data_IF_904863286116
#
_entry.id   IF_904863286116
#
_cell.length_a   1.000
_cell.length_b   1.000
_cell.length_c   1.000
_cell.angle_alpha   90.00
_cell.angle_beta   90.00
_cell.angle_gamma   90.00
#
_symmetry.space_group_name_H-M   'P 1'
#
loop_
_entity.id
_entity.type
_entity.pdbx_description
1 polymer ?
#
# COMPACT_ATOMS: atom_id res chain seq x y z
N UNK A 1 12.75 7.92 -9.80
CA UNK A 1 12.77 7.27 -8.32
C UNK A 1 13.27 8.26 -7.11
N UNK A 2 12.11 8.59 -6.25
CA UNK A 2 12.33 9.52 -5.21
C UNK A 2 12.08 8.32 -4.07
N UNK A 3 12.65 8.26 -2.75
CA UNK A 3 12.85 7.56 -1.24
C UNK A 3 11.80 8.37 -0.76
N UNK A 4 10.94 8.61 0.17
CA UNK A 4 10.12 9.51 1.09
C UNK A 4 9.73 8.45 1.82
N UNK A 5 9.35 9.12 3.50
CA UNK A 5 9.24 8.66 4.38
C UNK A 5 7.43 9.06 4.55
N UNK A 6 6.94 8.04 4.70
CA UNK A 6 4.62 8.32 4.50
C UNK A 6 4.73 7.86 5.45
N UNK A 7 3.05 8.73 5.97
CA UNK A 7 2.29 8.53 7.02
C UNK A 7 1.16 7.30 6.49
N UNK A 8 0.79 6.37 7.12
CA UNK A 8 -0.27 5.82 7.06
C UNK A 8 -1.34 6.27 6.56
N UNK A 9 -1.94 7.30 6.95
CA UNK A 9 -3.13 7.86 6.22
C UNK A 9 -2.24 8.53 5.14
N UNK A 10 -1.52 8.69 4.22
CA UNK A 10 -1.05 8.94 2.71
C UNK A 10 -0.42 7.83 1.77
N UNK A 11 -0.99 6.61 2.20
CA UNK A 11 -0.99 5.26 1.29
C UNK A 11 -2.54 4.89 0.70
N UNK A 12 -2.93 4.59 0.13
CA UNK A 12 -3.71 3.81 -0.61
C UNK A 12 -3.38 2.24 -0.39
N UNK A 13 -4.05 1.55 -0.02
CA UNK A 13 -3.61 -0.23 0.53
C UNK A 13 -4.42 -0.63 -0.85
N UNK A 14 -4.11 -1.92 -1.02
CA UNK A 14 -4.65 -2.91 -1.82
C UNK A 14 -5.36 -3.52 -0.87
N UNK A 15 -6.56 -4.58 -1.43
CA UNK A 15 -7.72 -5.20 -0.92
C UNK A 15 -7.27 -5.96 0.20
N UNK A 16 -6.21 -6.51 0.42
CA UNK A 16 -5.91 -7.61 0.95
C UNK A 16 -6.23 -7.42 2.56
N UNK A 17 -7.53 -7.70 2.73
CA UNK A 17 -8.04 -7.60 4.09
C UNK A 17 -8.78 -8.81 4.70
N UNK A 18 -7.70 -8.97 6.21
CA UNK A 18 -6.20 -8.63 6.89
C UNK A 18 -5.76 -9.22 5.85
N UNK A 19 -4.34 -8.63 6.49
CA UNK A 19 -3.40 -9.36 5.24
C UNK A 19 -3.09 -10.64 5.14
N UNK A 20 -3.07 -11.36 4.14
CA UNK A 20 -3.02 -12.70 4.23
C UNK A 20 -2.17 -13.54 4.79
N UNK A 21 -1.24 -13.20 5.45
CA UNK A 21 -0.10 -14.22 6.61
C UNK A 21 0.35 -13.63 7.54
N UNK A 22 -0.60 -14.09 8.79
CA UNK A 22 -0.05 -13.13 9.84
C UNK A 22 1.38 -13.18 10.46
N UNK A 23 2.10 -14.18 9.87
CA UNK A 23 3.16 -14.97 10.84
C UNK A 23 4.62 -13.28 9.87
N UNK A 24 4.35 -13.41 9.09
CA UNK A 24 4.58 -12.51 8.16
C UNK A 24 4.69 -10.45 8.41
N UNK A 25 3.29 -10.45 9.20
CA UNK A 25 2.73 -9.55 9.90
C UNK A 25 4.04 -9.57 10.97
N UNK A 26 3.65 -10.03 11.98
CA UNK A 26 4.43 -10.11 12.90
C UNK A 26 6.19 -10.21 12.80
N UNK A 27 6.69 -10.77 12.18
CA UNK A 27 8.12 -10.66 11.65
C UNK A 27 8.17 -9.15 11.21
N UNK A 28 7.15 -8.37 10.67
CA UNK A 28 7.52 -6.72 10.01
C UNK A 28 7.39 -6.10 11.35
N UNK A 29 6.31 -6.48 12.46
CA UNK A 29 5.54 -5.83 13.46
C UNK A 29 7.18 -5.54 14.27
N UNK A 30 7.40 -6.90 14.73
CA UNK A 30 8.54 -6.28 15.19
C UNK A 30 9.95 -5.90 15.12
N UNK A 31 10.54 -5.47 13.63
CA UNK A 31 11.30 -4.90 12.96
C UNK A 31 11.07 -3.26 13.74
N UNK A 32 9.55 -3.13 13.24
CA UNK A 32 9.38 -2.07 13.15
C UNK A 32 9.49 -1.03 15.04
N UNK A 33 8.63 -1.86 16.05
CA UNK A 33 8.61 -2.01 17.17
C UNK A 33 9.72 -1.52 17.90
N UNK A 34 10.78 -2.21 17.51
CA UNK A 34 12.51 -2.54 17.88
C UNK A 34 12.83 -1.31 17.08
N UNK A 35 12.65 -0.21 16.32
CA UNK A 35 12.76 0.68 15.71
C UNK A 35 14.36 0.57 14.54
N UNK A 36 14.07 -0.86 14.00
CA UNK A 36 14.70 -1.38 12.71
C UNK A 36 13.86 -1.24 11.57
N UNK A 37 12.66 -0.50 11.12
CA UNK A 37 12.14 -0.16 10.46
C UNK A 37 13.50 -0.24 9.14
N UNK A 38 14.44 0.69 9.23
CA UNK A 38 15.16 0.95 8.15
C UNK A 38 16.06 -0.36 7.82
N UNK A 39 16.20 -0.84 8.19
CA UNK A 39 17.10 -2.37 7.73
C UNK A 39 16.04 -3.22 6.08
N UNK A 40 14.99 -2.72 6.53
CA UNK A 40 13.96 -3.07 5.33
C UNK A 40 14.07 -2.28 4.18
N UNK A 41 14.35 -3.10 3.05
CA UNK A 41 14.16 -1.98 1.58
C UNK A 41 12.35 -0.95 1.41
N UNK A 42 12.39 -0.09 1.38
CA UNK A 42 10.81 0.60 1.20
C UNK A 42 10.15 -0.17 0.30
N UNK A 43 8.86 0.43 0.64
CA UNK A 43 7.69 0.17 -0.21
C UNK A 43 7.32 0.82 -1.68
N UNK A 44 7.60 0.18 -2.69
CA UNK A 44 6.97 0.42 -4.18
C UNK A 44 5.26 1.23 -3.90
N UNK A 45 5.02 2.47 -4.44
CA UNK A 45 4.09 3.45 -4.48
C UNK A 45 4.43 4.28 -5.92
N UNK A 46 2.85 4.86 -5.96
CA UNK A 46 2.98 5.65 -7.27
C UNK A 46 2.38 6.55 -6.88
N UNK A 47 2.37 7.83 -7.30
CA UNK A 47 1.70 8.91 -6.78
C UNK A 47 0.11 9.34 -7.38
N UNK A 48 -0.54 9.89 -6.84
CA UNK A 48 -2.19 10.27 -7.85
C UNK A 48 -2.03 10.74 -9.10
N UNK A 49 -1.11 11.63 -8.82
CA UNK A 49 -0.86 12.90 -10.43
C UNK A 49 0.11 11.58 -11.49
N UNK A 50 0.41 10.94 -11.42
CA UNK A 50 1.27 9.81 -12.10
C UNK A 50 -0.50 9.34 -12.98
N UNK A 51 -1.54 8.86 -12.15
CA UNK A 51 -2.36 8.38 -12.45
C UNK A 51 -3.25 8.01 -11.72
N UNK A 52 -5.21 8.04 -12.63
CA UNK A 52 -5.87 7.35 -11.32
C UNK A 52 -6.19 6.03 -11.82
N UNK A 53 -6.15 5.02 -10.63
CA UNK A 53 -6.72 3.72 -11.60
C UNK A 53 -7.96 3.68 -12.09
N UNK A 54 -8.44 4.62 -12.64
CA UNK A 54 -10.12 4.32 -12.84
C UNK A 54 -9.99 3.13 -14.25
N UNK A 55 -11.08 2.78 -14.28
CA UNK A 55 -11.23 1.69 -15.26
C UNK A 55 -12.24 2.01 -16.16
N UNK A 56 -12.60 1.82 -17.50
CA UNK A 56 -12.55 2.24 -18.78
C UNK A 56 -14.11 1.75 -19.37
N UNK A 57 -14.78 1.06 -18.50
CA UNK A 57 -16.06 0.35 -19.33
C UNK A 57 -17.31 1.64 -18.79
N UNK A 58 -17.98 1.40 -19.72
CA UNK A 58 -19.49 2.14 -19.76
C UNK A 58 -20.44 1.42 -18.43
N UNK A 59 -20.47 0.52 -18.34
CA UNK A 59 -21.64 -0.44 -17.33
C UNK A 59 -21.38 0.35 -16.41
N UNK A 60 -22.79 0.31 -15.54
CA UNK A 60 -23.12 0.64 -14.21
C UNK A 60 -22.27 0.50 -12.94
N UNK A 61 -21.52 -1.29 -13.37
CA UNK A 61 -20.67 -1.51 -12.14
C UNK A 61 -19.28 -0.16 -12.59
N UNK A 62 -18.43 -0.33 -13.14
CA UNK A 62 -17.47 0.47 -13.98
C UNK A 62 -17.65 1.92 -13.31
N UNK A 63 -19.06 2.42 -13.54
CA UNK A 63 -19.24 4.00 -13.48
C UNK A 63 -19.72 3.91 -11.60
N UNK A 64 -20.52 3.11 -11.00
CA UNK A 64 -19.78 3.17 -9.59
C UNK A 64 -18.63 3.11 -9.03
N UNK A 65 -17.90 2.50 -9.48
CA UNK A 65 -16.45 1.89 -9.34
C UNK A 65 -15.53 3.67 -9.00
N UNK A 66 -15.69 3.96 -10.18
CA UNK A 66 -15.16 5.53 -10.43
C UNK A 66 -15.45 6.41 -9.67
N UNK A 67 -16.85 6.90 -9.86
CA UNK A 67 -17.68 7.70 -8.82
C UNK A 67 -16.91 7.40 -7.13
N UNK A 68 -16.92 5.86 -6.88
CA UNK A 68 -16.75 6.00 -4.95
C UNK A 68 -14.93 6.60 -4.96
N UNK A 69 -14.40 5.92 -6.07
CA UNK A 69 -12.81 6.24 -5.96
C UNK A 69 -12.81 7.81 -5.90
N UNK A 70 -13.39 8.71 -6.94
CA UNK A 70 -13.54 10.47 -6.83
C UNK A 70 -13.86 10.47 -5.20
N UNK A 71 -14.86 9.99 -5.04
CA UNK A 71 -15.36 10.57 -3.90
C UNK A 71 -14.38 10.33 -2.87
N UNK A 72 -14.13 9.14 -2.94
CA UNK A 72 -13.14 8.91 -1.76
C UNK A 72 -11.55 9.67 -2.04
N UNK A 73 -11.14 10.26 -3.12
CA UNK A 73 -10.34 10.74 -2.83
C UNK A 73 -10.23 12.51 -2.21
N UNK A 74 -11.53 12.71 -2.55
CA UNK A 74 -12.00 14.23 -2.09
C UNK A 74 -12.05 14.41 -0.92
N UNK A 75 -12.88 13.68 -0.24
CA UNK A 75 -12.87 12.66 1.18
C UNK A 75 -11.57 13.04 2.07
N UNK A 76 -10.20 11.88 1.37
CA UNK A 76 -9.48 11.99 1.63
C UNK A 76 -7.94 12.37 0.65
N UNK A 77 -8.09 14.00 0.89
CA UNK A 77 -6.84 14.89 0.92
C UNK A 77 -5.66 14.40 0.64
N UNK A 78 -5.38 13.75 2.14
CA UNK A 78 -3.82 13.35 2.41
C UNK A 78 -3.56 11.94 1.79
N UNK A 79 -3.94 11.27 1.45
CA UNK A 79 -4.38 9.52 0.43
C UNK A 79 -3.68 10.22 -1.16
N UNK A 80 -2.25 10.43 -0.85
CA UNK A 80 -1.94 10.69 -2.03
C UNK A 80 -1.15 9.66 -2.80
N UNK A 81 -1.03 8.67 -2.38
CA UNK A 81 -0.29 7.38 -2.99
C UNK A 81 -1.07 5.89 -3.03
N UNK A 82 -0.91 5.60 -4.02
CA UNK A 82 -1.51 3.77 -4.58
C UNK A 82 -0.46 3.08 -4.12
N UNK A 83 -0.82 1.97 -2.73
CA UNK A 83 0.38 1.00 -2.76
C UNK A 83 0.33 -0.26 -4.00
N UNK A 84 1.46 -0.07 -4.31
CA UNK A 84 2.06 -1.14 -5.28
C UNK A 84 1.81 -2.61 -4.91
N UNK A 85 2.79 -3.01 -3.54
CA UNK A 85 2.77 -4.02 -2.80
C UNK A 85 3.88 -3.54 -1.30
N UNK A 86 4.11 -4.62 -0.57
CA UNK A 86 4.05 -4.47 0.57
C UNK A 86 3.12 -4.29 1.82
N UNK A 87 1.98 -5.18 1.24
CA UNK A 87 0.51 -4.67 2.60
C UNK A 87 0.87 -5.00 3.75
N UNK A 88 1.63 -6.36 4.14
CA UNK A 88 1.98 -6.62 5.48
C UNK A 88 2.86 -5.59 6.13
N UNK A 89 4.28 -5.11 5.20
CA UNK A 89 5.07 -4.12 5.70
C UNK A 89 4.59 -2.89 6.07
N UNK A 90 3.66 -2.32 5.27
CA UNK A 90 2.96 -0.62 5.70
C UNK A 90 2.24 -0.79 6.87
N UNK A 91 1.17 -2.11 7.02
CA UNK A 91 0.42 -2.70 7.77
C UNK A 91 0.76 -2.42 9.37
N UNK A 92 2.45 -3.19 9.32
CA UNK A 92 3.47 -3.65 10.13
C UNK A 92 3.56 -2.17 10.88
N UNK A 93 3.93 -1.17 9.82
CA UNK A 93 4.57 0.20 10.54
C UNK A 93 3.68 1.07 10.81
N UNK A 94 2.55 0.70 10.39
CA UNK A 94 1.41 1.52 10.90
C UNK A 94 0.96 1.02 12.13
N UNK A 95 1.21 -0.21 12.40
CA UNK A 95 0.68 -0.56 13.59
C UNK A 95 1.87 0.08 15.35
N UNK A 96 2.93 0.25 14.41
CA UNK A 96 4.21 0.25 15.29
C UNK A 96 3.99 1.74 14.95
N UNK A 97 3.37 2.51 15.05
CA UNK A 97 3.26 3.97 14.95
C UNK A 97 4.48 4.37 14.47
N UNK A 98 5.25 4.13 13.26
CA UNK A 98 6.17 4.33 12.66
C UNK A 98 5.75 4.87 10.82
N UNK A 99 6.54 5.70 10.39
CA UNK A 99 6.68 6.31 9.06
C UNK A 99 6.56 5.21 8.22
N UNK A 100 6.72 4.89 7.14
CA UNK A 100 6.78 4.35 5.88
C UNK A 100 7.54 4.24 5.48
N UNK A 101 8.63 3.80 5.21
CA UNK A 101 9.91 3.86 3.86
C UNK A 101 8.79 3.53 2.67
N UNK A 102 9.34 4.43 1.49
CA UNK A 102 8.55 4.19 0.45
C UNK A 102 9.47 4.65 -0.87
N UNK A 103 8.97 4.06 -1.61
CA UNK A 103 10.12 4.50 -3.22
C UNK A 103 8.91 4.74 -3.85
N UNK A 104 8.66 6.16 -4.72
CA UNK A 104 8.14 6.82 -5.35
C UNK A 104 8.08 6.24 -7.17
N UNK A 105 7.35 5.73 -7.44
CA UNK A 105 7.27 4.81 -8.86
C UNK A 105 6.83 6.09 -9.80
N UNK A 106 8.07 6.77 -10.62
CA UNK A 106 7.22 8.03 -11.30
C UNK A 106 7.21 8.06 -13.00
N UNK A 107 8.53 6.76 -13.30
CA UNK A 107 8.19 6.32 -14.70
C UNK A 107 8.67 5.24 -14.88
N UNK A 108 8.64 4.73 -16.30
CA UNK A 108 9.18 3.36 -16.81
C UNK A 108 10.68 2.89 -15.94
N UNK A 109 11.76 3.37 -16.19
CA UNK A 109 12.47 3.91 -15.90
C UNK A 109 12.86 2.87 -14.44
N UNK A 110 12.20 3.55 -13.74
CA UNK A 110 12.28 3.60 -12.05
C UNK A 110 11.63 1.65 -11.85
N UNK A 111 11.06 0.95 -12.81
CA UNK A 111 10.54 0.04 -12.76
C UNK A 111 11.68 -0.88 -12.96
N UNK A 112 12.54 -0.83 -14.10
CA UNK A 112 13.43 -1.18 -14.47
C UNK A 112 14.94 -1.27 -13.61
N UNK A 113 14.86 -0.19 -13.18
CA UNK A 113 15.76 0.55 -11.98
C UNK A 113 15.93 -0.85 -10.67
N UNK A 114 14.22 -0.90 -10.42
CA UNK A 114 13.51 -1.57 -9.17
C UNK A 114 13.88 -3.04 -9.29
N UNK A 115 13.58 -3.88 -10.74
CA UNK A 115 13.69 -5.12 -10.97
C UNK A 115 15.52 -5.06 -11.27
N UNK A 116 16.31 -4.41 -11.28
CA UNK A 116 17.57 -4.74 -11.27
C UNK A 116 18.19 -4.81 -9.63
N UNK A 117 17.81 -4.09 -8.81
CA UNK A 117 17.51 -4.34 -7.14
C UNK A 117 17.22 -5.25 -6.53
N UNK A 118 15.96 -5.94 -7.39
CA UNK A 118 14.98 -7.36 -6.60
C UNK A 118 16.47 -8.61 -7.52
N UNK A 119 16.37 -8.24 -8.83
CA UNK A 119 17.81 -9.62 -8.92
C UNK A 119 18.74 -9.83 -8.04
N UNK A 120 19.33 -8.23 -7.67
CA UNK A 120 20.48 -8.55 -6.55
C UNK A 120 19.93 -9.13 -5.32
N UNK A 121 18.82 -9.35 -4.50
CA UNK A 121 17.72 -9.52 -3.32
C UNK A 121 18.26 -8.16 -2.56
N UNK A 122 18.48 -6.79 -3.46
CA UNK A 122 18.38 -5.37 -1.94
C UNK A 122 16.68 -5.36 -2.16
N UNK A 123 16.02 -5.50 -2.89
CA UNK A 123 14.71 -5.30 -2.86
C UNK A 123 13.94 -6.34 -2.94
N UNK A 124 12.68 -6.25 -1.85
CA UNK A 124 11.61 -7.51 -2.11
C UNK A 124 10.86 -7.14 -3.49
N UNK A 125 10.47 -8.25 -3.83
CA UNK A 125 10.05 -8.98 -4.86
C UNK A 125 7.96 -8.68 -5.00
N UNK A 126 8.04 -8.01 -5.74
CA UNK A 126 6.37 -8.08 -5.95
C UNK A 126 5.58 -8.17 -6.98
N UNK A 127 4.43 -8.91 -6.94
CA UNK A 127 3.92 -9.71 -7.78
C UNK A 127 2.96 -9.42 -8.91
N UNK A 128 3.55 -8.37 -9.33
CA UNK A 128 3.07 -6.94 -10.33
C UNK A 128 4.22 -7.84 -11.48
N UNK A 129 3.80 -8.17 -12.53
CA UNK A 129 5.03 -8.83 -13.64
C UNK A 129 5.02 -7.53 -14.56
N UNK A 130 4.53 -6.09 -14.24
CA UNK A 130 4.26 -4.80 -15.37
C UNK A 130 5.79 -4.43 -15.14
N UNK A 131 6.01 -3.78 -16.63
CA UNK A 131 7.35 -3.00 -16.60
C UNK A 131 7.06 -1.71 -16.61
N UNK A 132 5.75 -1.05 -16.82
CA UNK A 132 5.51 0.12 -16.85
C UNK A 132 4.73 0.54 -16.17
N UNK A 133 4.68 2.10 -15.37
CA UNK A 133 3.72 3.01 -14.57
C UNK A 133 2.24 2.74 -15.26
N UNK A 134 2.16 2.59 -15.91
CA UNK A 134 0.39 2.74 -17.01
C UNK A 134 -0.02 1.07 -16.76
N UNK A 135 1.23 0.21 -16.86
CA UNK A 135 0.26 -1.07 -16.81
C UNK A 135 0.08 -1.15 -14.63
N UNK A 136 0.79 -1.02 -14.56
CA UNK A 136 1.01 -0.51 -12.74
C UNK A 136 -0.25 0.17 -12.36
N UNK A 137 -0.71 1.24 -12.93
CA UNK A 137 -2.13 1.89 -12.80
C UNK A 137 -3.24 0.98 -13.20
N UNK A 138 -3.12 0.06 -14.25
CA UNK A 138 -4.02 -0.85 -14.78
C UNK A 138 -4.32 -1.87 -13.75
N UNK A 139 -3.52 -2.59 -12.97
CA UNK A 139 -3.65 -3.27 -12.24
C UNK A 139 -3.93 -2.96 -11.00
N UNK A 140 -3.43 -1.56 -10.34
CA UNK A 140 -4.26 -1.82 -8.99
C UNK A 140 -5.69 -1.25 -9.46
N UNK A 141 -6.29 -0.78 -10.78
CA UNK A 141 -7.45 -0.73 -10.75
C UNK A 141 -8.31 -1.53 -11.16
N UNK A 142 -7.83 -3.03 -11.38
CA UNK A 142 -8.04 -4.55 -11.61
C UNK A 142 -8.32 -4.96 -10.23
N UNK A 143 -7.02 -4.68 -9.27
CA UNK A 143 -7.02 -5.50 -7.73
C UNK A 143 -8.43 -4.49 -6.91
N UNK A 144 -8.54 -3.32 -7.59
CA UNK A 144 -9.87 -2.26 -6.48
C UNK A 144 -10.88 -2.64 -7.46
N UNK A 145 -10.79 -3.03 -8.31
CA UNK A 145 -12.42 -3.20 -9.29
C UNK A 145 -13.04 -4.28 -8.74
N UNK A 146 -14.55 -3.79 -7.87
CA UNK A 146 -15.64 -4.66 -7.10
C UNK A 146 -15.25 -4.23 -5.12
N UNK A 147 -14.75 -3.49 -5.20
CA UNK A 147 -14.18 -2.83 -4.23
C UNK A 147 -15.67 -2.37 -3.29
N UNK A 148 -16.08 -2.96 -2.07
CA UNK A 148 -16.98 -2.31 -1.27
C UNK A 148 -16.92 -0.72 -0.91
N UNK A 149 -15.25 0.05 -0.68
CA UNK A 149 -14.26 0.58 -0.27
C UNK A 149 -13.18 0.71 -0.40
N UNK A 150 -12.30 2.03 -0.79
CA UNK A 150 -11.16 2.46 -0.06
C UNK A 150 -10.77 2.44 1.45
N UNK A 151 -9.42 2.42 0.94
CA UNK A 151 -8.82 2.36 2.57
C UNK A 151 -7.30 2.80 1.96
N UNK A 152 -7.14 3.62 3.73
CA UNK A 152 -5.88 3.96 3.35
C UNK A 152 -5.27 2.86 4.36
N UNK A 153 -3.59 2.79 4.49
CA UNK A 153 -2.94 1.90 5.44
C UNK A 153 -3.80 2.36 6.76
N UNK A 154 -3.69 3.22 7.37
CA UNK A 154 -4.15 3.91 8.57
C UNK A 154 -5.43 3.26 8.53
N UNK A 155 -6.23 3.13 7.53
CA UNK A 155 -8.02 2.68 8.15
C UNK A 155 -7.99 1.07 7.83
N UNK A 156 -7.11 0.62 7.03
CA UNK A 156 -6.88 -1.18 7.07
C UNK A 156 -6.32 -1.12 8.57
N UNK A 157 -5.34 -1.18 9.20
CA UNK A 157 -5.08 -1.06 10.40
C UNK A 157 -6.23 -0.81 11.74
N UNK A 158 -6.92 0.47 11.73
CA UNK A 158 -7.38 0.30 12.45
C UNK A 158 -8.92 -0.56 12.61
N UNK A 159 -9.26 -0.91 11.29
CA UNK A 159 -10.09 -2.05 10.91
C UNK A 159 -9.64 -3.17 11.39
N UNK A 160 -8.43 -3.96 11.28
CA UNK A 160 -7.84 -4.88 12.09
C UNK A 160 -7.82 -4.95 13.00
N UNK A 161 -7.73 -3.82 14.04
CA UNK A 161 -7.62 -3.20 15.84
C UNK A 161 -8.57 -3.20 16.14
N UNK A 162 -9.96 -2.97 15.30
CA UNK A 162 -11.37 -3.07 15.67
C UNK A 162 -11.78 -4.32 15.69
N UNK A 163 -11.37 -5.47 14.94
CA UNK A 163 -11.96 -6.58 14.77
C UNK A 163 -11.37 -7.30 15.43
N UNK A 164 -10.11 -7.73 15.83
CA UNK A 164 -9.56 -8.03 16.69
C UNK A 164 -8.26 -9.12 15.87
N UNK A 165 -8.49 -8.91 14.65
CA UNK A 165 -7.51 -9.29 13.34
C UNK A 165 -5.78 -9.31 13.43
N UNK A 166 -4.94 -8.82 14.70
CA UNK A 166 -3.91 -9.14 15.24
C UNK A 166 -3.86 -9.59 16.57
N UNK A 167 -2.64 -10.23 16.70
CA UNK A 167 -2.20 -10.45 17.92
C UNK A 167 -2.73 -9.12 19.19
N UNK A 168 -3.00 -9.54 20.22
CA UNK A 168 -3.42 -8.54 21.58
C UNK A 168 -2.37 -7.81 21.66
N UNK A 169 -0.86 -7.93 21.58
CA UNK A 169 0.15 -7.23 21.93
C UNK A 169 0.48 -5.65 20.73
N UNK A 170 -0.02 -6.08 19.40
CA UNK A 170 0.22 -5.45 18.18
C UNK A 170 -1.26 -4.58 18.82
N UNK A 171 -2.26 -4.62 19.42
CA UNK A 171 -3.68 -3.92 19.58
C UNK A 171 -2.75 -2.63 20.65
N UNK A 172 -2.44 -3.62 22.32
CA UNK A 172 -1.37 -2.60 23.14
C UNK A 172 -0.77 -1.49 22.52
N UNK A 173 0.30 -2.17 21.40
CA UNK A 173 1.08 -1.37 20.81
C UNK A 173 0.55 -0.25 20.31
N UNK A 174 -0.42 -0.29 19.56
CA UNK A 174 -0.84 0.74 18.63
C UNK A 174 -1.86 1.56 19.21
N UNK A 175 -2.87 1.37 20.64
CA UNK A 175 -3.51 2.15 21.15
C UNK A 175 -2.61 2.78 22.47
N UNK A 176 -1.22 2.77 22.54
CA UNK A 176 -0.46 3.64 22.98
C UNK A 176 0.04 4.95 22.62
#
# INVERSE_FOLDING_TARGET
>A
MKKKLLRSDQIITTQDYPVYNKHILVIFFRVFSKGFGKILPPVPVFHISSGIPYVKGKDAKSKRYNKMLSSYLEKNPRAKYFLIDGGHKTSAAALAHKLIPAIIMENDKDFTKIRRLQSKGEFFGFHNPSKTLKACIKEAAKHHFGAKKFLTVEDKVKKMIKHKDVPKYMISAYKK
#
